data_IF_852898669041
#
_entry.id   IF_852898669041
#
_cell.length_a   1.000
_cell.length_b   1.000
_cell.length_c   1.000
_cell.angle_alpha   90.00
_cell.angle_beta   90.00
_cell.angle_gamma   90.00
#
_symmetry.space_group_name_H-M   'P 1'
#
loop_
_entity.id
_entity.type
_entity.pdbx_description
1 polymer ?
#
# COMPACT_ATOMS: atom_id res chain seq x y z
N UNK A 1 38.73 -30.10 9.09
CA UNK A 1 37.85 -28.83 8.99
C UNK A 1 38.08 -27.59 8.03
N UNK A 2 38.79 -28.38 6.77
CA UNK A 2 38.51 -27.62 5.94
C UNK A 2 37.39 -27.63 4.59
N UNK A 3 36.63 -28.89 4.65
CA UNK A 3 35.64 -29.04 3.67
C UNK A 3 34.13 -28.14 4.31
N UNK A 4 34.18 -27.85 5.16
CA UNK A 4 32.72 -27.51 5.99
C UNK A 4 32.97 -25.63 5.95
N UNK A 5 33.75 -25.29 5.64
CA UNK A 5 34.62 -23.92 5.44
C UNK A 5 34.34 -23.09 4.05
N UNK A 6 35.09 -24.58 3.48
CA UNK A 6 34.79 -23.80 1.86
C UNK A 6 33.36 -24.59 1.43
N UNK A 7 32.13 -25.04 1.45
CA UNK A 7 31.41 -24.98 1.59
C UNK A 7 29.93 -23.84 1.59
N UNK A 8 30.43 -23.48 3.00
CA UNK A 8 29.99 -22.17 3.29
C UNK A 8 29.89 -20.64 2.94
N UNK A 9 31.39 -20.95 2.33
CA UNK A 9 31.58 -20.01 1.38
C UNK A 9 31.21 -19.68 0.10
N UNK A 10 31.15 -20.73 -0.63
CA UNK A 10 30.37 -20.95 -1.29
C UNK A 10 28.81 -20.48 -1.66
N UNK A 11 28.01 -20.85 -0.47
CA UNK A 11 26.85 -20.90 -0.32
C UNK A 11 26.58 -19.27 -0.16
N UNK A 12 27.34 -18.83 0.36
CA UNK A 12 26.95 -17.13 0.63
C UNK A 12 27.44 -16.20 -0.69
N UNK A 13 28.20 -16.48 -1.25
CA UNK A 13 28.54 -16.06 -3.05
C UNK A 13 27.18 -16.19 -3.51
N UNK A 14 26.44 -17.12 -3.88
CA UNK A 14 25.52 -16.61 -4.79
C UNK A 14 24.40 -16.55 -4.83
N UNK A 15 24.07 -15.61 -2.96
CA UNK A 15 23.33 -15.60 -2.46
C UNK A 15 22.91 -14.01 -2.27
N UNK A 16 23.64 -13.62 -3.30
CA UNK A 16 23.61 -11.57 -2.74
C UNK A 16 23.83 -11.24 -4.22
N UNK A 17 23.43 -11.54 -5.41
CA UNK A 17 23.71 -11.18 -6.51
C UNK A 17 22.39 -10.50 -7.65
N UNK A 18 21.08 -11.01 -6.84
CA UNK A 18 19.96 -10.19 -7.17
C UNK A 18 19.60 -8.77 -7.47
N UNK A 19 18.91 -8.20 -8.26
CA UNK A 19 18.67 -6.83 -8.21
C UNK A 19 17.59 -7.03 -7.41
N UNK A 20 17.35 -6.24 -6.34
CA UNK A 20 16.50 -5.83 -5.58
C UNK A 20 15.01 -5.70 -6.33
N UNK A 21 13.86 -6.07 -6.32
CA UNK A 21 12.83 -5.91 -6.59
C UNK A 21 12.35 -4.71 -6.26
N UNK A 22 11.96 -3.63 -7.56
CA UNK A 22 11.49 -2.23 -7.09
C UNK A 22 9.98 -2.08 -6.38
N UNK A 23 9.89 -1.41 -5.29
CA UNK A 23 8.85 -1.27 -4.88
C UNK A 23 7.79 0.12 -6.10
N UNK A 24 6.73 -0.83 -6.38
CA UNK A 24 5.67 0.58 -6.78
C UNK A 24 4.61 0.78 -5.75
N UNK A 25 4.45 2.06 -6.20
CA UNK A 25 3.21 2.60 -5.32
C UNK A 25 2.09 3.48 -6.10
N UNK A 26 0.82 3.00 -5.92
CA UNK A 26 -0.35 3.34 -6.24
C UNK A 26 -0.79 4.31 -5.62
N UNK A 27 -1.45 5.31 -5.55
CA UNK A 27 -2.98 6.37 -6.19
C UNK A 27 -4.00 5.97 -6.50
N UNK A 28 -5.40 6.21 -5.83
CA UNK A 28 -6.30 6.31 -6.25
C UNK A 28 -6.64 7.52 -7.40
N UNK A 29 -7.29 6.70 -8.97
CA UNK A 29 -7.80 7.45 -9.79
C UNK A 29 -8.52 9.18 -9.24
N UNK A 30 -7.88 9.78 -9.56
CA UNK A 30 -8.73 10.76 -10.09
C UNK A 30 -10.49 11.22 -9.86
N UNK A 31 -11.09 11.70 -8.91
CA UNK A 31 -12.65 11.36 -9.86
C UNK A 31 -12.99 12.39 -10.51
N UNK A 32 -13.37 11.45 -11.47
CA UNK A 32 -14.16 11.89 -12.64
C UNK A 32 -15.92 12.30 -12.39
N UNK A 33 -16.50 12.66 -11.56
CA UNK A 33 -17.86 12.82 -10.78
C UNK A 33 -17.77 14.01 -10.71
N UNK A 34 -19.00 14.23 -11.55
CA UNK A 34 -19.60 15.80 -11.67
C UNK A 34 -20.88 15.39 -10.58
N UNK A 35 -20.70 15.98 -9.30
CA UNK A 35 -22.21 15.81 -8.40
C UNK A 35 -22.67 17.71 -8.60
N UNK A 36 -24.36 17.33 -8.70
CA UNK A 36 -25.14 18.56 -8.45
C UNK A 36 -24.85 19.07 -7.00
N UNK A 37 -24.34 19.99 -7.15
CA UNK A 37 -24.08 20.64 -5.81
C UNK A 37 -25.44 21.37 -5.31
N UNK A 38 -25.73 21.17 -4.07
CA UNK A 38 -26.73 22.72 -3.28
C UNK A 38 -26.06 23.37 -2.82
N UNK A 39 -27.11 24.21 -1.73
CA UNK A 39 -26.87 24.88 -0.66
C UNK A 39 -26.62 24.61 0.50
N UNK A 40 -25.74 23.70 0.74
CA UNK A 40 -25.63 23.29 1.82
C UNK A 40 -23.74 22.93 1.82
N UNK A 41 -23.34 23.19 3.29
CA UNK A 41 -21.84 23.08 3.70
C UNK A 41 -21.77 21.51 4.07
N UNK A 42 -20.86 20.55 3.34
CA UNK A 42 -20.52 19.20 3.68
C UNK A 42 -19.33 19.48 4.40
N UNK A 43 -19.11 18.94 5.78
CA UNK A 43 -17.72 18.39 5.78
C UNK A 43 -17.31 17.19 6.32
N UNK A 44 -15.91 16.75 5.46
CA UNK A 44 -15.42 15.23 6.07
C UNK A 44 -15.14 15.09 6.85
N UNK A 45 -15.00 14.75 7.53
CA UNK A 45 -14.31 13.98 8.54
C UNK A 45 -13.09 13.08 8.68
N UNK A 46 -12.28 12.80 9.14
CA UNK A 46 -11.36 11.69 8.99
C UNK A 46 -12.17 10.24 9.07
N UNK A 47 -11.62 9.91 7.81
CA UNK A 47 -11.87 8.35 7.73
C UNK A 47 -11.30 6.87 9.07
N UNK A 48 -12.02 6.68 9.83
CA UNK A 48 -11.85 5.44 10.85
C UNK A 48 -11.39 4.29 9.82
N UNK A 49 -10.34 4.11 9.90
CA UNK A 49 -9.58 2.86 9.82
C UNK A 49 -9.24 1.99 10.71
N UNK A 50 -9.50 0.72 10.32
CA UNK A 50 -8.78 -0.88 11.10
C UNK A 50 -7.60 -0.94 11.32
N UNK A 51 -7.11 -1.11 11.59
CA UNK A 51 -5.35 -0.97 11.79
C UNK A 51 -4.59 -1.74 11.08
N UNK A 52 -4.68 -2.41 10.61
CA UNK A 52 -4.85 -3.07 9.15
C UNK A 52 -4.07 -2.39 7.85
N UNK A 53 -5.26 -1.31 7.98
CA UNK A 53 -5.21 0.07 7.16
C UNK A 53 -4.61 1.50 7.45
N UNK A 54 -3.77 1.72 8.68
CA UNK A 54 -3.30 2.40 8.74
C UNK A 54 -2.09 2.91 8.12
N UNK A 55 -1.57 2.19 7.09
CA UNK A 55 0.04 2.88 6.86
C UNK A 55 -0.47 2.29 5.09
N UNK A 56 1.01 2.69 4.65
CA UNK A 56 1.06 1.94 2.95
C UNK A 56 0.86 1.14 2.44
N UNK A 57 0.82 -0.04 3.33
CA UNK A 57 0.77 -1.75 2.73
C UNK A 57 -0.36 -2.23 2.13
N UNK A 58 -0.33 -2.26 1.09
CA UNK A 58 -1.45 -3.23 0.47
C UNK A 58 -1.81 -4.19 1.08
N UNK A 59 -2.58 -4.45 1.97
CA UNK A 59 -3.36 -5.73 2.89
C UNK A 59 -4.35 -6.56 0.98
N UNK A 60 -3.96 -7.65 1.50
CA UNK A 60 -4.55 -9.01 0.74
C UNK A 60 -4.98 -9.58 1.76
N UNK A 61 -5.72 -10.37 1.24
CA UNK A 61 -6.54 -12.11 1.96
C UNK A 61 -6.42 -13.38 0.90
N UNK A 62 -5.84 -14.31 1.73
CA UNK A 62 -6.15 -15.83 0.58
C UNK A 62 -7.49 -16.53 1.56
N UNK A 63 -7.51 -16.22 2.81
CA UNK A 63 -8.47 -16.71 4.17
C UNK A 63 -9.21 -15.76 4.41
N UNK A 64 -10.27 -16.13 5.08
CA UNK A 64 -10.82 -15.43 5.90
C UNK A 64 -10.19 -14.43 6.73
N UNK A 65 -9.04 -15.36 7.75
CA UNK A 65 -8.73 -14.83 8.76
C UNK A 65 -7.47 -14.31 8.98
N UNK A 66 -6.81 -14.34 7.78
CA UNK A 66 -5.44 -13.71 7.77
C UNK A 66 -5.13 -12.72 6.73
N UNK A 67 -4.87 -11.56 6.99
CA UNK A 67 -4.23 -10.17 6.16
C UNK A 67 -2.86 -10.73 6.17
N UNK A 68 -2.41 -10.21 4.62
CA UNK A 68 -0.96 -10.36 3.89
C UNK A 68 -0.44 -9.11 3.64
N UNK A 69 0.52 -9.10 3.11
CA UNK A 69 0.99 -7.55 2.39
C UNK A 69 1.30 -7.42 1.02
N UNK A 70 1.16 -7.26 0.17
CA UNK A 70 2.38 -7.08 -0.81
C UNK A 70 3.60 -6.19 -0.17
N UNK A 71 5.03 -7.16 -0.99
CA UNK A 71 6.00 -6.86 -0.51
C UNK A 71 6.47 -5.27 -1.04
N UNK A 72 6.25 -5.17 -2.42
CA UNK A 72 6.85 -4.38 -3.26
C UNK A 72 5.55 -3.30 -3.85
N UNK A 73 4.46 -3.62 -3.16
CA UNK A 73 3.30 -2.89 -3.68
C UNK A 73 3.03 -2.18 -2.63
N UNK A 74 2.55 -0.27 -2.58
CA UNK A 74 2.47 0.04 -1.55
C UNK A 74 1.48 1.28 -2.36
N UNK A 75 0.70 1.63 -1.34
CA UNK A 75 -0.17 3.23 -1.55
C UNK A 75 0.74 3.90 -1.35
N UNK A 76 0.51 5.24 -2.16
CA UNK A 76 1.18 6.04 -2.16
C UNK A 76 1.34 7.08 -0.76
N UNK A 77 0.03 6.40 0.30
CA UNK A 77 -0.41 6.60 1.64
C UNK A 77 -1.28 6.04 1.95
N UNK A 78 -1.54 6.28 3.35
CA UNK A 78 -2.59 5.37 3.91
C UNK A 78 -3.86 5.70 3.42
N UNK A 79 -4.22 4.45 3.40
CA UNK A 79 -5.67 3.98 2.46
C UNK A 79 -6.62 5.32 3.52
N UNK A 80 -7.16 5.21 4.69
CA UNK A 80 -8.24 6.47 5.10
C UNK A 80 -8.06 7.81 4.58
N UNK A 81 -6.43 8.19 3.70
CA UNK A 81 -6.21 9.72 3.66
C UNK A 81 -6.54 9.80 2.50
N UNK A 82 -6.21 8.48 1.58
CA UNK A 82 -6.32 8.38 -0.05
C UNK A 82 -8.05 8.54 -0.22
N UNK A 83 -8.56 7.98 0.35
CA UNK A 83 -10.29 7.97 0.19
C UNK A 83 -10.79 8.88 0.48
N UNK A 84 -10.66 9.74 1.93
CA UNK A 84 -10.62 11.04 2.37
C UNK A 84 -10.35 12.21 1.30
N UNK A 85 -9.40 12.09 0.77
CA UNK A 85 -8.53 12.92 -0.29
C UNK A 85 -9.76 12.71 -1.95
N UNK A 86 -10.08 11.54 -2.17
CA UNK A 86 -10.82 11.30 -3.37
C UNK A 86 -12.05 11.65 -2.81
N UNK A 87 -12.62 11.45 -1.82
CA UNK A 87 -14.02 12.08 -1.24
C UNK A 87 -14.27 13.71 -1.34
N UNK A 88 -13.25 14.31 -1.12
CA UNK A 88 -13.26 15.65 -1.17
C UNK A 88 -12.91 16.32 -2.30
N UNK A 89 -12.15 15.86 -3.18
CA UNK A 89 -11.81 15.78 -4.86
C UNK A 89 -13.52 15.87 -5.48
N UNK A 90 -14.12 14.63 -5.36
CA UNK A 90 -15.62 14.68 -5.47
C UNK A 90 -16.69 14.95 -5.18
N UNK A 91 -16.53 15.85 -3.68
CA UNK A 91 -17.57 16.79 -3.64
C UNK A 91 -17.42 17.78 -4.28
N UNK A 92 -16.07 18.46 -4.41
CA UNK A 92 -15.81 20.21 -4.90
C UNK A 92 -16.46 19.91 -6.75
N UNK A 93 -16.28 18.78 -7.13
CA UNK A 93 -16.31 18.74 -8.28
C UNK A 93 -18.19 18.68 -9.28
#
# INVERSE_FOLDING_TARGET
MTVRALVLGAAIACGCGGKLPETHYYQLAAADVRLRGGDGIVVLDTLATDAAYDDERIVYRTTPFRLDYYQYHRWSSAPGVMVGNYLEQALEN
#
